data_IF_342202330931
#
_entry.id   IF_342202330931
#
_cell.length_a   1.000
_cell.length_b   1.000
_cell.length_c   1.000
_cell.angle_alpha   90.00
_cell.angle_beta   90.00
_cell.angle_gamma   90.00
#
_symmetry.space_group_name_H-M   'P 1'
#
loop_
_entity.id
_entity.type
_entity.pdbx_description
1 polymer ?
#
# COMPACT_ATOMS: atom_id res chain seq x y z
N UNK A 1 -10.29 10.18 17.51
CA UNK A 1 -9.39 10.75 16.20
C UNK A 1 -10.10 9.72 15.09
N UNK A 2 -9.85 8.65 15.03
CA UNK A 2 -10.24 7.72 13.84
C UNK A 2 -11.76 7.99 12.72
N UNK A 3 -12.93 8.22 13.46
CA UNK A 3 -13.96 8.73 13.34
C UNK A 3 -13.98 10.40 12.45
N UNK A 4 -13.44 11.41 12.96
CA UNK A 4 -13.29 12.25 12.36
C UNK A 4 -11.88 11.85 11.08
N UNK A 5 -10.86 11.19 10.90
CA UNK A 5 -10.25 11.00 9.84
C UNK A 5 -10.75 10.52 9.07
N UNK A 6 -12.06 9.35 9.46
CA UNK A 6 -12.54 8.67 8.50
C UNK A 6 -14.00 9.79 7.42
N UNK A 7 -14.55 10.85 8.54
CA UNK A 7 -14.99 11.95 8.10
C UNK A 7 -14.77 12.88 7.01
N UNK A 8 -13.10 13.79 7.26
CA UNK A 8 -12.64 14.08 6.83
C UNK A 8 -11.68 13.33 5.30
N UNK A 9 -12.02 12.66 5.45
CA UNK A 9 -11.30 11.66 4.09
C UNK A 9 -12.62 11.63 2.89
N UNK A 10 -13.52 10.71 3.53
CA UNK A 10 -14.58 10.97 2.88
C UNK A 10 -15.11 12.19 2.62
N UNK A 11 -15.03 13.34 3.09
CA UNK A 11 -15.44 14.54 2.42
C UNK A 11 -14.74 15.21 1.22
N UNK A 12 -12.91 14.52 1.82
CA UNK A 12 -11.98 14.98 0.58
C UNK A 12 -12.25 13.90 -0.75
N UNK A 13 -12.52 13.07 -0.57
CA UNK A 13 -13.01 12.05 -2.00
C UNK A 13 -14.29 12.15 -2.26
N UNK A 14 -15.31 12.46 -1.78
CA UNK A 14 -16.50 12.89 -3.19
C UNK A 14 -16.24 14.29 -3.09
N UNK A 15 -15.70 15.61 -2.67
CA UNK A 15 -15.45 16.29 -3.40
C UNK A 15 -14.21 16.36 -4.83
N UNK A 16 -13.64 15.52 -4.66
CA UNK A 16 -12.43 15.35 -5.85
C UNK A 16 -13.48 14.38 -6.87
N UNK A 17 -14.09 13.46 -6.45
CA UNK A 17 -14.92 12.47 -7.65
C UNK A 17 -16.01 13.50 -8.04
N UNK A 18 -16.69 14.46 -7.62
CA UNK A 18 -17.55 15.56 -8.08
C UNK A 18 -17.05 16.19 -9.32
N UNK A 19 -15.62 17.02 -9.02
CA UNK A 19 -15.32 17.27 -9.89
C UNK A 19 -14.27 16.35 -10.55
N UNK A 20 -13.68 15.17 -10.53
CA UNK A 20 -13.57 14.26 -11.93
C UNK A 20 -14.83 13.81 -12.86
N UNK A 21 -16.05 13.81 -12.48
CA UNK A 21 -17.06 13.86 -13.27
C UNK A 21 -17.83 15.11 -13.87
N UNK A 22 -16.96 16.10 -13.42
CA UNK A 22 -17.24 17.73 -13.91
C UNK A 22 -16.06 17.84 -14.90
N UNK A 23 -15.07 17.30 -14.89
CA UNK A 23 -13.96 17.93 -15.73
C UNK A 23 -12.86 16.08 -15.64
N UNK A 24 -12.42 15.46 -16.49
CA UNK A 24 -12.05 14.68 -16.63
C UNK A 24 -10.67 15.16 -16.32
N UNK A 25 -9.62 15.79 -16.03
CA UNK A 25 -8.24 16.35 -15.67
C UNK A 25 -7.30 15.47 -14.98
N UNK A 26 -6.00 14.97 -15.06
CA UNK A 26 -5.11 14.86 -13.62
C UNK A 26 -5.51 15.39 -12.16
N UNK A 27 -5.16 15.06 -11.42
CA UNK A 27 -5.53 15.24 -9.41
C UNK A 27 -5.04 16.66 -9.37
N UNK A 28 -3.63 17.09 -10.13
CA UNK A 28 -2.59 18.04 -10.40
C UNK A 28 -3.48 19.40 -10.97
N UNK A 29 -4.48 18.64 -12.34
CA UNK A 29 -4.70 19.48 -13.45
C UNK A 29 -6.20 20.36 -12.72
N UNK A 30 -6.57 19.09 -11.88
CA UNK A 30 -7.86 19.90 -11.02
C UNK A 30 -7.61 20.88 -9.99
N UNK A 31 -6.53 20.49 -9.34
CA UNK A 31 -5.76 21.59 -8.31
C UNK A 31 -5.42 22.71 -8.97
N UNK A 32 -4.69 23.24 -9.96
CA UNK A 32 -4.84 24.19 -10.59
C UNK A 32 -5.59 24.72 -11.16
N UNK A 33 -7.16 24.34 -11.13
CA UNK A 33 -8.50 25.30 -11.68
C UNK A 33 -8.53 25.90 -10.74
N UNK A 34 -8.27 25.35 -9.20
CA UNK A 34 -9.00 25.58 -8.16
C UNK A 34 -7.69 27.02 -7.49
N UNK A 35 -7.01 26.58 -7.71
CA UNK A 35 -5.86 27.34 -6.61
C UNK A 35 -4.62 28.02 -7.53
N UNK A 36 -4.66 27.64 -8.95
CA UNK A 36 -3.57 28.42 -9.69
C UNK A 36 -2.14 27.59 -9.50
N UNK A 37 -1.24 27.54 -10.05
CA UNK A 37 0.18 27.36 -10.17
C UNK A 37 0.53 26.57 -8.76
N UNK A 38 0.48 26.98 -7.80
CA UNK A 38 0.40 27.08 -6.14
C UNK A 38 -0.11 25.51 -5.72
N UNK A 39 -1.05 25.51 -6.46
CA UNK A 39 -1.84 24.13 -5.64
C UNK A 39 -1.31 22.90 -6.69
N UNK A 40 -0.87 23.34 -8.08
CA UNK A 40 -0.30 21.79 -8.89
C UNK A 40 0.84 21.39 -8.34
N UNK A 41 1.71 22.51 -7.74
CA UNK A 41 2.87 22.55 -7.26
C UNK A 41 3.14 21.57 -5.82
N UNK A 42 1.54 22.21 -4.73
CA UNK A 42 1.32 21.37 -3.65
C UNK A 42 1.20 20.14 -3.69
N UNK A 43 -0.02 19.79 -4.56
CA UNK A 43 -0.50 18.19 -5.19
C UNK A 43 0.89 17.46 -5.27
N UNK A 44 1.52 17.88 -7.09
CA UNK A 44 2.38 16.72 -6.86
C UNK A 44 3.68 16.93 -6.17
N UNK A 45 3.87 17.56 -5.20
CA UNK A 45 5.16 17.30 -3.30
C UNK A 45 4.63 16.38 -3.01
N UNK A 46 3.19 16.64 -2.20
CA UNK A 46 2.80 15.54 -1.94
C UNK A 46 2.53 14.03 -2.22
N UNK A 47 1.83 14.24 -3.62
CA UNK A 47 2.14 12.73 -4.61
C UNK A 47 3.75 12.02 -4.26
N UNK A 48 4.41 12.98 -4.62
CA UNK A 48 5.89 12.32 -4.99
C UNK A 48 6.28 11.84 -3.71
N UNK A 49 5.65 12.88 -3.01
CA UNK A 49 6.33 12.24 -1.22
C UNK A 49 5.35 10.77 -0.62
N UNK A 50 4.25 10.89 -1.24
CA UNK A 50 3.52 9.38 -0.55
C UNK A 50 3.96 8.14 -1.79
N UNK A 51 3.88 8.35 -2.87
CA UNK A 51 4.71 7.78 -3.85
C UNK A 51 6.41 6.98 -3.42
N UNK A 52 6.95 7.88 -2.98
CA UNK A 52 8.66 7.32 -2.38
C UNK A 52 8.36 6.58 -1.47
N UNK A 53 7.01 6.78 -0.04
CA UNK A 53 7.20 6.21 1.11
C UNK A 53 6.25 4.76 0.62
N UNK A 54 5.29 4.50 0.01
CA UNK A 54 5.03 3.60 -0.57
C UNK A 54 6.03 2.82 -1.15
N UNK A 55 6.85 3.31 -2.33
CA UNK A 55 8.21 2.04 -3.15
C UNK A 55 8.98 1.56 -2.31
N UNK A 56 9.40 2.91 -1.07
CA UNK A 56 10.33 2.06 0.28
C UNK A 56 9.86 1.06 1.06
N UNK A 57 8.73 1.41 1.34
CA UNK A 57 7.78 0.19 2.04
C UNK A 57 8.32 -1.20 1.81
N UNK A 58 7.38 -1.35 0.11
CA UNK A 58 7.67 -2.42 -0.86
C UNK A 58 8.98 -3.00 -0.67
N UNK A 59 9.81 -2.17 -1.21
CA UNK A 59 11.18 -2.95 -0.85
C UNK A 59 12.00 -3.46 0.27
N UNK A 60 11.60 -3.00 1.07
CA UNK A 60 11.94 -3.36 2.47
C UNK A 60 11.11 -4.93 3.50
N UNK A 61 9.66 -4.52 2.58
CA UNK A 61 9.07 -5.71 2.55
C UNK A 61 9.03 -6.89 2.44
N UNK A 62 9.20 -6.58 0.82
CA UNK A 62 9.62 -7.97 -0.30
C UNK A 62 11.09 -8.49 0.17
N UNK A 63 12.24 -7.94 0.57
CA UNK A 63 13.02 -7.79 0.51
C UNK A 63 13.64 -8.81 2.01
N UNK A 64 12.52 -8.70 2.84
CA UNK A 64 12.55 -9.04 4.07
C UNK A 64 11.81 -10.63 4.14
N UNK A 65 11.02 -10.80 3.86
CA UNK A 65 10.15 -11.58 3.73
C UNK A 65 10.98 -12.85 2.54
N UNK A 66 11.60 -12.46 1.40
CA UNK A 66 12.40 -13.32 0.82
C UNK A 66 13.43 -13.64 1.27
N UNK A 67 14.09 -13.21 1.90
CA UNK A 67 15.32 -13.40 2.64
C UNK A 67 14.96 -14.70 3.83
N UNK A 68 13.38 -14.26 4.88
CA UNK A 68 12.85 -15.34 5.67
C UNK A 68 12.55 -16.73 4.76
N UNK A 69 12.27 -16.55 3.49
CA UNK A 69 11.92 -17.65 2.34
C UNK A 69 12.91 -18.53 2.39
N UNK A 70 13.96 -17.87 1.94
CA UNK A 70 16.01 -18.30 1.38
C UNK A 70 16.10 -18.75 2.38
N UNK A 71 16.61 -18.33 3.99
CA UNK A 71 16.68 -19.18 4.94
C UNK A 71 15.65 -20.86 5.21
N UNK A 72 14.88 -20.49 4.95
CA UNK A 72 14.18 -21.77 5.07
C UNK A 72 14.65 -23.20 4.22
N UNK A 73 15.46 -22.56 3.55
CA UNK A 73 15.90 -23.69 2.16
C UNK A 73 17.47 -23.47 2.26
N UNK A 74 18.09 -23.15 3.32
CA UNK A 74 19.57 -22.93 3.66
C UNK A 74 20.38 -21.96 3.15
N UNK A 75 19.74 -21.01 2.59
CA UNK A 75 20.43 -19.72 1.52
C UNK A 75 20.48 -18.55 2.41
N UNK A 76 21.82 -18.59 3.17
CA UNK A 76 21.88 -16.49 3.97
C UNK A 76 22.23 -16.26 2.59
N UNK A 77 21.06 -15.36 2.61
CA UNK A 77 21.40 -13.99 2.06
C UNK A 77 21.33 -12.67 2.78
N UNK A 78 21.98 -11.72 2.39
CA UNK A 78 21.75 -10.28 3.14
C UNK A 78 20.71 -9.95 2.42
N UNK A 79 19.47 -9.03 3.05
CA UNK A 79 18.62 -8.07 2.87
C UNK A 79 18.98 -7.14 2.28
N UNK A 80 20.46 -6.61 2.16
CA UNK A 80 21.01 -5.48 1.53
C UNK A 80 20.86 -6.17 -0.16
N UNK A 81 21.62 -7.00 -0.37
CA UNK A 81 21.90 -7.81 -1.77
C UNK A 81 20.65 -8.43 -2.20
N UNK A 82 19.17 -8.80 -1.44
CA UNK A 82 17.82 -8.70 -1.67
C UNK A 82 16.97 -7.79 -2.46
N UNK A 83 17.52 -6.62 -1.61
CA UNK A 83 16.96 -5.13 -2.25
C UNK A 83 17.89 -4.67 -3.94
N UNK A 84 19.22 -4.89 -3.72
CA UNK A 84 19.50 -4.66 -4.81
C UNK A 84 19.35 -5.73 -6.31
N UNK A 85 19.22 -6.71 -6.21
CA UNK A 85 18.31 -7.77 -6.62
C UNK A 85 17.16 -6.93 -7.55
N UNK A 86 15.83 -6.52 -6.10
CA UNK A 86 14.93 -5.68 -6.75
C UNK A 86 15.22 -4.73 -7.33
N UNK A 87 16.03 -3.96 -7.38
CA UNK A 87 16.50 -2.58 -8.27
C UNK A 87 16.58 -2.74 -9.86
N UNK A 88 17.24 -4.05 -9.73
CA UNK A 88 17.46 -4.61 -11.12
C UNK A 88 16.24 -5.22 -11.99
N UNK A 89 15.56 -5.50 -11.12
CA UNK A 89 13.90 -6.56 -11.77
C UNK A 89 12.64 -4.55 -12.09
N UNK A 90 12.71 -4.18 -11.09
CA UNK A 90 11.99 -2.68 -11.11
C UNK A 90 12.11 -1.63 -11.56
N UNK A 91 13.30 -1.80 -11.54
CA UNK A 91 14.02 -0.23 -12.79
C UNK A 91 13.56 -0.53 -14.70
N UNK A 92 13.72 -1.56 -15.06
CA UNK A 92 13.28 -1.88 -16.52
C UNK A 92 11.56 -2.34 -16.37
N UNK A 93 10.77 -2.76 -15.55
CA UNK A 93 9.68 -2.32 -15.26
C UNK A 93 9.03 -1.26 -15.02
N UNK A 94 9.04 -0.07 -14.41
CA UNK A 94 8.93 0.69 -14.45
C UNK A 94 9.40 1.73 -15.51
N UNK A 95 10.19 1.49 -16.64
CA UNK A 95 10.21 1.81 -17.65
C UNK A 95 8.33 1.61 -18.09
N UNK A 96 8.26 0.67 -18.18
CA UNK A 96 6.47 0.62 -18.55
C UNK A 96 5.53 1.44 -18.29
N UNK A 97 5.38 2.17 -19.00
CA UNK A 97 4.03 3.52 -19.21
C UNK A 97 2.72 2.79 -19.09
N UNK A 98 2.46 1.44 -19.81
CA UNK A 98 1.34 1.25 -20.44
C UNK A 98 0.81 0.56 -18.81
N UNK A 99 0.37 0.69 -17.95
CA UNK A 99 0.14 -0.17 -17.24
C UNK A 99 -0.76 -1.40 -17.16
N UNK A 100 -1.77 -1.00 -18.83
CA UNK A 100 -3.03 -2.05 -19.57
C UNK A 100 -1.70 -3.69 -19.37
N UNK A 101 -0.41 -3.49 -19.62
CA UNK A 101 0.38 -4.44 -20.01
C UNK A 101 0.71 -4.89 -18.61
N UNK A 102 0.48 -4.73 -17.48
CA UNK A 102 0.74 -5.19 -16.46
C UNK A 102 -0.81 -5.65 -15.62
N UNK A 103 -1.81 -6.00 -16.65
CA UNK A 103 -3.16 -6.00 -15.61
C UNK A 103 -3.29 -7.71 -15.24
N UNK A 104 -2.41 -9.07 -15.75
CA UNK A 104 -2.40 -10.09 -15.36
C UNK A 104 -1.73 -9.99 -14.22
N UNK A 105 -0.59 -9.28 -14.25
CA UNK A 105 -0.13 -9.23 -12.92
C UNK A 105 -0.29 -8.60 -11.63
N UNK A 106 -1.48 -7.98 -12.05
CA UNK A 106 -1.93 -7.32 -11.40
C UNK A 106 -3.13 -8.26 -10.76
N UNK A 107 -3.86 -8.75 -11.54
CA UNK A 107 -5.23 -9.69 -11.39
C UNK A 107 -4.67 -10.93 -10.05
N UNK A 108 -3.10 -11.47 -10.46
CA UNK A 108 -2.99 -12.15 -10.11
C UNK A 108 -2.09 -11.43 -8.51
N UNK A 109 -1.74 -10.89 -8.34
CA UNK A 109 -1.53 -10.22 -7.09
C UNK A 109 -2.88 -9.76 -6.06
N UNK A 110 -3.68 -9.36 -6.71
CA UNK A 110 -4.73 -8.78 -6.22
C UNK A 110 -5.71 -10.47 -5.81
N UNK A 111 -5.54 -11.29 -6.39
CA UNK A 111 -6.03 -12.61 -6.46
C UNK A 111 -5.43 -13.47 -4.30
N UNK A 112 -4.06 -13.19 -4.95
CA UNK A 112 -3.32 -13.27 -3.83
C UNK A 112 -3.81 -12.46 -2.51
N UNK A 113 -3.71 -11.47 -2.53
CA UNK A 113 -3.86 -10.58 -1.80
C UNK A 113 -5.23 -11.32 -0.72
N UNK A 114 -6.27 -11.41 -1.50
CA UNK A 114 -7.76 -11.89 -1.16
C UNK A 114 -7.51 -13.27 -0.61
N UNK A 115 -6.53 -14.33 -1.22
CA UNK A 115 -6.26 -15.27 -0.93
C UNK A 115 -5.89 -15.83 1.10
N UNK A 116 -4.86 -14.92 0.99
CA UNK A 116 -3.70 -14.16 2.14
C UNK A 116 -5.15 -13.77 3.56
N UNK A 117 -5.85 -13.11 2.79
CA UNK A 117 -6.77 -12.61 3.71
C UNK A 117 -7.79 -13.56 4.36
N UNK A 118 -8.26 -14.46 3.35
CA UNK A 118 -8.96 -15.72 3.93
C UNK A 118 -8.35 -16.66 4.51
N UNK A 119 -7.06 -16.66 4.08
CA UNK A 119 -6.18 -17.55 5.10
C UNK A 119 -6.53 -17.36 6.74
N UNK A 120 -5.73 -16.04 6.86
CA UNK A 120 -5.80 -14.97 8.00
C UNK A 120 -6.83 -15.42 9.03
N UNK A 121 -8.04 -14.79 7.99
CA UNK A 121 -9.12 -14.90 9.12
C UNK A 121 -9.40 -16.54 9.68
N UNK A 122 -9.28 -17.43 8.59
CA UNK A 122 -9.63 -18.97 8.72
C UNK A 122 -8.55 -19.50 10.15
N UNK A 123 -7.55 -19.05 10.38
CA UNK A 123 -6.40 -19.34 11.43
C UNK A 123 -6.31 -18.87 12.22
N UNK A 124 -6.81 -17.38 12.31
CA UNK A 124 -7.34 -16.28 13.59
C UNK A 124 -8.57 -16.94 13.93
N UNK A 125 -9.62 -17.50 13.42
CA UNK A 125 -10.84 -17.49 13.84
C UNK A 125 -10.33 -19.26 14.54
N UNK A 126 -9.44 -20.60 13.81
CA UNK A 126 -9.75 -21.20 14.96
C UNK A 126 -9.04 -21.27 16.01
N UNK A 127 -7.61 -20.21 16.26
CA UNK A 127 -6.58 -19.59 17.38
C UNK A 127 -7.99 -19.19 18.20
N UNK A 128 -8.98 -18.58 18.15
CA UNK A 128 -10.26 -17.46 18.86
C UNK A 128 -11.06 -18.44 19.27
N UNK A 129 -10.95 -19.88 18.51
CA UNK A 129 -12.02 -20.86 19.33
C UNK A 129 -11.21 -21.97 20.16
N UNK A 130 -10.11 -22.11 19.80
CA UNK A 130 -9.00 -22.86 20.90
C UNK A 130 -8.55 -22.39 22.04
N UNK A 131 -8.68 -20.47 22.02
CA UNK A 131 -8.24 -19.44 23.14
C UNK A 131 -8.56 -18.43 22.93
N UNK A 132 -9.94 -18.74 23.99
CA UNK A 132 -11.11 -17.30 23.72
C UNK A 132 -10.53 -16.17 24.50
N UNK A 133 -9.34 -16.15 25.43
CA UNK A 133 -9.12 -15.49 26.04
C UNK A 133 -7.27 -14.56 25.65
N UNK A 134 -7.11 -14.98 24.11
CA UNK A 134 -6.07 -14.58 23.22
C UNK A 134 -6.45 -13.55 23.03
N UNK A 135 -7.54 -13.09 22.87
CA UNK A 135 -8.00 -11.60 22.24
C UNK A 135 -8.19 -10.38 23.33
N UNK A 136 -7.29 -9.84 22.95
CA UNK A 136 -7.05 -8.01 23.67
C UNK A 136 -8.02 -7.61 22.70
N UNK A 137 -8.98 -6.48 23.58
CA UNK A 137 -9.47 -5.35 22.85
C UNK A 137 -8.60 -4.95 22.39
N UNK A 138 -7.78 -4.22 22.79
CA UNK A 138 -6.45 -3.18 22.02
C UNK A 138 -4.99 -3.75 22.42
N UNK A 139 -4.39 -4.05 21.52
CA UNK A 139 -2.90 -4.10 22.06
C UNK A 139 -2.59 -2.90 21.46
N UNK A 140 -1.72 -1.97 22.04
CA UNK A 140 -1.13 -0.71 22.45
C UNK A 140 0.16 -0.99 20.90
N UNK A 141 0.61 -1.73 21.29
CA UNK A 141 2.22 -2.30 20.49
C UNK A 141 1.87 -2.27 19.31
N UNK A 142 1.13 -3.57 18.30
CA UNK A 142 0.73 -3.30 17.05
C UNK A 142 -0.40 -2.16 16.56
N UNK A 143 -1.01 -1.99 17.26
CA UNK A 143 -1.44 -0.97 16.64
C UNK A 143 -1.05 0.22 15.78
N UNK A 144 -0.03 0.63 15.77
CA UNK A 144 0.55 1.47 14.86
C UNK A 144 0.84 1.51 13.92
N UNK A 145 1.11 -0.31 14.03
CA UNK A 145 1.29 -1.64 12.91
C UNK A 145 0.75 -1.61 11.75
N UNK A 146 -1.25 -1.30 12.66
CA UNK A 146 -2.64 -1.69 11.83
C UNK A 146 -2.60 -0.63 11.42
N UNK A 147 -2.37 0.40 11.82
CA UNK A 147 -2.81 2.06 11.28
C UNK A 147 -2.04 1.79 10.45
N UNK A 148 -0.57 1.81 10.16
CA UNK A 148 0.42 1.90 9.34
C UNK A 148 -0.28 0.92 7.89
N UNK A 149 -0.64 -0.03 8.28
CA UNK A 149 -1.25 -1.26 6.98
C UNK A 149 -2.38 -1.12 6.54
N UNK A 150 -3.15 -0.64 7.54
CA UNK A 150 -4.72 -0.28 6.65
C UNK A 150 -4.61 1.54 6.01
N UNK A 151 -3.53 2.19 6.16
CA UNK A 151 -3.78 3.47 5.06
C UNK A 151 -3.14 2.86 4.19
N UNK A 152 -1.80 2.19 4.42
CA UNK A 152 -1.31 1.10 3.07
C UNK A 152 -2.36 0.43 1.57
N UNK A 153 -3.33 0.28 1.86
CA UNK A 153 -4.35 -0.68 0.99
C UNK A 153 -5.36 0.11 0.33
N UNK A 154 -5.09 1.79 0.22
CA UNK A 154 -5.34 2.44 -0.88
C UNK A 154 -4.48 2.73 -2.26
#
# INVERSE_FOLDING_TARGET
>A
MLIVSCFLFNWGMTGLMQMCLRESQSFYGMMGIAFGSVGVWAVKIIIFMQQSGVCMSYFIFVSSNLVDLLEKIELDVSPVTMCFFQLILYVPLSMITDMKTLRITNLIGSTLIVFSIIVLVAYASIQVTEDPDYVTAFDSKDFFEFIGTSAFMW
#
